data_IF_983343977081
#
_entry.id   IF_983343977081
#
_cell.length_a   1.000
_cell.length_b   1.000
_cell.length_c   1.000
_cell.angle_alpha   90.00
_cell.angle_beta   90.00
_cell.angle_gamma   90.00
#
_symmetry.space_group_name_H-M   'P 1'
#
loop_
_entity.id
_entity.type
_entity.pdbx_description
1 polymer ?
#
# COMPACT_ATOMS: atom_id res chain seq x y z
N UNK A 1 32.64 6.95 -5.41
CA UNK A 1 31.69 6.81 -6.47
C UNK A 1 30.49 6.37 -6.34
N UNK A 2 30.12 5.13 -5.39
CA UNK A 2 29.27 4.31 -5.03
C UNK A 2 28.39 5.34 -3.80
N UNK A 3 28.96 6.59 -3.01
CA UNK A 3 27.60 6.83 -2.09
C UNK A 3 27.40 8.52 -2.76
N UNK A 4 28.10 8.00 -3.86
CA UNK A 4 26.85 9.70 -4.51
C UNK A 4 25.80 9.19 -4.89
N UNK A 5 26.11 7.81 -5.84
CA UNK A 5 24.96 7.23 -6.25
C UNK A 5 23.04 6.96 -5.46
N UNK A 6 23.77 7.06 -4.22
CA UNK A 6 22.74 6.46 -3.25
C UNK A 6 22.37 7.99 -2.66
N UNK A 7 22.83 8.78 -2.56
CA UNK A 7 22.95 10.16 -2.27
C UNK A 7 21.48 11.05 -2.99
N UNK A 8 21.63 10.90 -4.96
CA UNK A 8 21.59 11.27 -6.20
C UNK A 8 19.73 10.14 -6.13
N UNK A 9 19.76 9.01 -6.00
CA UNK A 9 18.58 8.47 -6.03
C UNK A 9 17.58 8.38 -4.91
N UNK A 10 18.15 8.83 -3.52
CA UNK A 10 18.01 9.50 -2.42
C UNK A 10 17.09 10.97 -2.77
N UNK A 11 17.49 11.64 -3.30
CA UNK A 11 17.22 12.75 -3.79
C UNK A 11 15.74 12.55 -4.69
N UNK A 12 16.46 12.06 -5.63
CA UNK A 12 15.49 12.29 -6.56
C UNK A 12 13.76 11.47 -6.54
N UNK A 13 14.18 10.38 -5.08
CA UNK A 13 12.89 9.86 -4.45
C UNK A 13 12.53 11.06 -3.87
N UNK A 14 13.22 11.92 -3.13
CA UNK A 14 11.98 13.24 -2.84
C UNK A 14 11.37 14.11 -3.37
N UNK A 15 12.22 14.38 -4.40
CA UNK A 15 11.54 15.01 -5.92
C UNK A 15 10.75 14.87 -6.22
N UNK A 16 10.61 13.46 -6.85
CA UNK A 16 9.21 12.57 -7.38
C UNK A 16 7.68 12.71 -7.05
N UNK A 17 7.60 13.09 -5.53
CA UNK A 17 6.24 13.02 -4.98
C UNK A 17 6.24 14.42 -4.53
N UNK A 18 5.07 15.06 -4.57
CA UNK A 18 4.95 16.30 -3.68
C UNK A 18 4.34 16.77 -2.18
N UNK A 19 3.93 15.37 -1.94
CA UNK A 19 3.82 14.99 -0.48
C UNK A 19 5.12 13.71 0.13
N UNK A 20 6.11 14.00 0.73
CA UNK A 20 7.08 13.02 0.95
C UNK A 20 7.27 13.01 2.41
N UNK A 21 7.10 11.73 3.44
CA UNK A 21 7.00 11.47 4.73
C UNK A 21 8.61 12.16 5.09
N UNK A 22 9.40 11.98 4.51
CA UNK A 22 10.60 11.79 5.17
C UNK A 22 10.70 13.85 4.75
N UNK A 23 10.46 14.13 4.00
CA UNK A 23 10.40 15.99 3.94
C UNK A 23 9.32 16.41 5.08
N UNK A 24 8.69 16.01 5.29
CA UNK A 24 7.53 16.43 6.48
C UNK A 24 8.30 16.01 7.67
N UNK A 25 8.82 15.17 8.08
CA UNK A 25 9.56 14.91 9.35
C UNK A 25 11.17 15.61 9.25
N UNK A 26 11.80 16.43 8.39
CA UNK A 26 12.69 16.77 8.41
C UNK A 26 12.10 18.22 8.21
N UNK A 27 11.13 19.13 7.78
CA UNK A 27 10.88 20.65 7.81
C UNK A 27 9.82 19.96 9.68
N UNK A 28 9.67 19.25 10.03
CA UNK A 28 9.26 19.37 11.63
C UNK A 28 10.52 19.56 12.59
N UNK A 29 11.38 19.70 12.24
CA UNK A 29 12.52 20.25 12.69
C UNK A 29 13.66 21.20 11.99
N UNK A 30 12.54 21.73 11.37
CA UNK A 30 13.38 23.36 10.68
C UNK A 30 14.28 22.83 9.37
N UNK A 31 14.43 21.79 8.94
CA UNK A 31 14.91 21.29 7.66
C UNK A 31 14.53 21.43 6.50
N UNK A 32 14.39 22.70 5.74
CA UNK A 32 13.29 22.55 4.79
C UNK A 32 13.97 22.05 3.56
N UNK A 33 15.80 22.08 3.32
CA UNK A 33 16.34 21.03 2.04
C UNK A 33 17.34 20.42 2.68
N UNK A 34 17.35 19.69 1.97
CA UNK A 34 18.15 18.63 1.85
C UNK A 34 19.05 18.27 0.87
N UNK A 35 19.04 19.26 -0.14
CA UNK A 35 20.04 19.36 -1.09
C UNK A 35 22.19 19.94 -0.07
N UNK A 36 21.69 20.69 0.13
CA UNK A 36 22.95 21.61 1.14
C UNK A 36 23.13 20.39 2.29
N UNK A 37 24.49 20.48 2.46
CA UNK A 37 24.91 19.46 3.93
C UNK A 37 24.29 18.92 4.20
N UNK A 38 23.53 17.44 3.23
CA UNK A 38 23.00 16.53 3.40
C UNK A 38 22.88 15.70 3.85
N UNK A 39 24.19 15.10 4.93
CA UNK A 39 24.44 13.82 5.76
C UNK A 39 24.49 13.87 7.05
N UNK A 40 24.72 15.59 6.91
CA UNK A 40 24.53 16.27 8.83
C UNK A 40 22.66 16.46 8.93
N UNK A 41 22.10 16.98 7.76
CA UNK A 41 20.69 17.13 8.21
C UNK A 41 20.03 15.50 8.28
N UNK A 42 20.26 14.53 7.48
CA UNK A 42 20.11 13.28 7.32
C UNK A 42 19.99 12.73 8.02
N UNK A 43 21.48 12.78 9.45
CA UNK A 43 21.65 12.16 10.54
C UNK A 43 21.05 13.20 11.35
N UNK A 44 20.51 14.58 11.34
CA UNK A 44 19.41 14.99 12.82
C UNK A 44 18.33 14.15 12.55
N UNK A 45 17.58 14.32 11.10
CA UNK A 45 16.40 13.59 10.92
C UNK A 45 16.13 12.03 11.75
N UNK A 46 17.08 11.50 11.02
CA UNK A 46 17.64 10.07 11.98
C UNK A 46 17.90 9.76 13.07
N UNK A 47 18.31 10.69 13.83
CA UNK A 47 18.62 10.54 15.10
C UNK A 47 17.25 10.95 15.98
N UNK A 48 16.49 12.29 14.74
CA UNK A 48 15.00 12.32 15.73
C UNK A 48 14.34 11.61 15.97
N UNK A 49 14.06 10.67 14.85
CA UNK A 49 12.98 10.28 14.04
C UNK A 49 13.32 8.71 14.76
N UNK A 50 14.08 8.00 15.64
CA UNK A 50 14.99 6.88 15.34
C UNK A 50 14.16 5.41 15.40
N UNK A 51 12.85 5.99 16.60
CA UNK A 51 12.39 5.08 16.88
C UNK A 51 11.23 4.73 16.08
N UNK A 52 10.54 5.58 15.30
CA UNK A 52 9.49 5.90 14.34
C UNK A 52 9.88 4.64 12.79
N UNK A 53 11.52 5.18 12.33
CA UNK A 53 12.49 4.81 11.40
C UNK A 53 12.63 3.22 11.88
N UNK A 54 12.71 2.91 13.03
CA UNK A 54 13.04 1.51 13.53
C UNK A 54 12.22 0.76 13.55
N UNK A 55 10.92 1.60 14.25
CA UNK A 55 9.53 0.70 13.63
C UNK A 55 8.89 0.29 12.47
N UNK A 56 9.13 1.44 11.51
CA UNK A 56 8.49 0.94 10.16
C UNK A 56 9.50 0.04 9.45
N UNK A 57 10.84 0.64 9.71
CA UNK A 57 12.16 -0.76 9.12
C UNK A 57 11.69 -2.07 9.71
N UNK A 58 11.33 -1.96 11.01
CA UNK A 58 11.02 -3.64 11.57
C UNK A 58 9.92 -4.41 10.70
N UNK A 59 8.93 -3.77 10.14
CA UNK A 59 7.16 -4.32 9.93
C UNK A 59 7.82 -5.43 8.99
N UNK A 60 6.83 -6.17 8.33
CA UNK A 60 7.13 -7.11 7.43
C UNK A 60 6.41 -6.62 6.40
N UNK A 61 6.97 -7.18 5.10
CA UNK A 61 6.71 -6.51 4.06
C UNK A 61 5.63 -7.22 3.41
N UNK A 62 5.28 -8.35 3.95
CA UNK A 62 3.93 -9.41 3.79
C UNK A 62 3.47 -9.51 4.94
N UNK A 63 2.30 -10.41 5.07
CA UNK A 63 1.58 -11.35 5.96
C UNK A 63 0.74 -12.73 5.46
N UNK A 64 1.64 -13.86 6.09
CA UNK A 64 0.90 -14.71 5.20
C UNK A 64 -0.44 -15.40 6.15
N UNK A 65 -1.54 -15.73 6.20
CA UNK A 65 -2.31 -16.68 6.89
C UNK A 65 -2.84 -17.87 5.87
N UNK A 66 -3.39 -18.90 6.78
CA UNK A 66 -4.27 -19.96 6.33
C UNK A 66 -4.55 -19.82 4.91
N UNK A 67 -5.45 -18.50 4.49
CA UNK A 67 -6.26 -18.55 3.70
C UNK A 67 -5.95 -16.76 2.78
N UNK A 68 -5.31 -16.20 3.11
CA UNK A 68 -4.80 -14.99 2.74
C UNK A 68 -3.17 -14.28 2.65
N UNK A 69 -3.05 -13.39 1.90
CA UNK A 69 -2.01 -13.10 1.35
C UNK A 69 -1.81 -11.56 1.85
N UNK A 70 -1.13 -10.61 2.83
CA UNK A 70 -1.30 -9.15 2.72
C UNK A 70 -0.34 -8.98 2.45
N UNK A 71 -0.67 -8.34 1.48
CA UNK A 71 0.65 -6.74 0.97
C UNK A 71 0.53 -5.85 0.24
N UNK A 72 1.54 -4.69 0.49
CA UNK A 72 0.92 -3.41 0.07
C UNK A 72 0.43 -3.43 -1.12
N UNK A 73 0.64 -3.75 -2.25
CA UNK A 73 0.74 -4.09 -3.85
C UNK A 73 0.56 -4.79 -4.68
N UNK A 74 1.73 -5.87 -4.33
CA UNK A 74 1.57 -6.70 -4.92
C UNK A 74 2.71 -7.91 -4.91
N UNK A 75 2.06 -8.84 -5.59
CA UNK A 75 3.32 -10.06 -5.65
C UNK A 75 3.36 -10.78 -6.62
N UNK A 76 4.74 -11.11 -7.19
CA UNK A 76 5.41 -12.08 -8.32
C UNK A 76 4.13 -13.18 -8.43
N UNK A 77 3.94 -13.40 -9.84
CA UNK A 77 3.33 -14.56 -10.40
C UNK A 77 3.56 -15.64 -10.11
N UNK A 78 4.49 -16.63 -8.94
CA UNK A 78 5.18 -17.70 -8.54
C UNK A 78 5.00 -17.99 -7.57
N UNK A 79 4.97 -19.57 -7.44
CA UNK A 79 4.63 -20.35 -6.19
C UNK A 79 5.80 -20.05 -5.00
N UNK A 80 6.89 -19.04 -5.49
CA UNK A 80 7.99 -18.72 -4.54
C UNK A 80 7.47 -17.34 -4.31
N UNK A 81 6.30 -16.64 -3.88
CA UNK A 81 6.22 -15.13 -3.81
C UNK A 81 6.79 -14.89 -3.27
N UNK A 82 7.27 -15.39 -1.66
CA UNK A 82 7.88 -14.76 -0.92
C UNK A 82 9.59 -13.81 -1.23
N UNK A 83 9.78 -14.27 -2.20
CA UNK A 83 10.63 -14.08 -3.24
C UNK A 83 10.67 -12.98 -3.95
N UNK A 84 9.28 -12.39 -3.98
CA UNK A 84 8.82 -11.12 -4.68
C UNK A 84 10.06 -10.14 -4.57
N UNK A 85 10.49 -9.44 -5.52
CA UNK A 85 10.99 -8.49 -5.76
C UNK A 85 10.42 -7.04 -4.56
N UNK A 86 11.33 -6.05 -3.64
CA UNK A 86 10.58 -5.65 -2.85
C UNK A 86 9.98 -4.41 -4.06
N UNK A 87 10.37 -3.68 -5.07
CA UNK A 87 9.51 -3.37 -5.96
C UNK A 87 7.90 -4.02 -6.25
N UNK A 88 8.18 -5.32 -6.32
CA UNK A 88 6.62 -5.98 -6.90
C UNK A 88 5.81 -5.93 -4.96
N UNK A 89 6.63 -5.77 -4.35
CA UNK A 89 5.46 -5.85 -2.88
C UNK A 89 4.69 -4.09 -2.99
N UNK A 90 5.82 -3.40 -3.20
CA UNK A 90 5.58 -1.92 -2.79
C UNK A 90 4.74 -1.23 -3.64
N UNK A 91 4.86 -1.30 -5.40
CA UNK A 91 4.66 -0.68 -6.73
C UNK A 91 3.81 -1.11 -7.56
N UNK A 92 4.00 -2.46 -7.34
CA UNK A 92 3.20 -3.18 -8.24
C UNK A 92 2.13 -3.22 -8.89
N UNK A 93 1.03 -2.08 -9.30
CA UNK A 93 -0.40 -1.77 -9.50
C UNK A 93 -0.74 -2.52 -10.87
N UNK A 94 -0.26 -2.94 -11.91
CA UNK A 94 -0.43 -3.84 -12.62
C UNK A 94 -1.14 -5.20 -12.62
N UNK A 95 -0.33 -5.75 -11.22
CA UNK A 95 -0.39 -7.07 -11.23
C UNK A 95 -1.67 -8.12 -10.88
N UNK A 96 -2.43 -6.55 -10.31
CA UNK A 96 -4.17 -6.90 -9.87
C UNK A 96 -4.75 -7.74 -11.31
N UNK A 97 -3.93 -6.59 -12.77
CA UNK A 97 -4.72 -7.59 -13.83
C UNK A 97 -4.25 -8.72 -14.28
N UNK A 98 -3.55 -9.00 -13.97
CA UNK A 98 -2.72 -10.99 -13.94
C UNK A 98 -3.21 -11.84 -13.62
N UNK A 99 -3.57 -11.47 -12.16
CA UNK A 99 -3.70 -12.21 -11.37
C UNK A 99 -2.22 -13.34 -10.86
N UNK A 100 -2.78 -13.99 -9.79
CA UNK A 100 -1.62 -15.17 -9.25
C UNK A 100 -2.23 -16.64 -9.83
N UNK A 101 -0.92 -17.62 -9.44
CA UNK A 101 -1.01 -19.16 -9.56
C UNK A 101 -1.58 -19.51 -7.88
N UNK A 102 -1.64 -18.89 -6.92
CA UNK A 102 -1.64 -19.22 -5.49
C UNK A 102 -3.31 -19.78 -5.47
N UNK A 103 -3.56 -20.51 -4.14
CA UNK A 103 -4.32 -20.79 -3.50
C UNK A 103 -5.15 -19.81 -2.81
N UNK A 104 -4.27 -19.12 -2.17
CA UNK A 104 -4.81 -18.13 -1.22
C UNK A 104 -5.51 -16.76 -2.07
N UNK A 105 -5.90 -16.46 -1.53
CA UNK A 105 -6.80 -14.58 -1.40
C UNK A 105 -5.38 -13.60 -1.49
N UNK A 106 -5.00 -12.73 -2.39
CA UNK A 106 -4.18 -11.74 -2.35
C UNK A 106 -4.61 -10.63 -1.90
N UNK A 107 -4.57 -9.68 -0.30
CA UNK A 107 -5.30 -8.69 -0.12
C UNK A 107 -3.93 -7.59 -0.52
N UNK A 108 -4.78 -6.49 -1.04
CA UNK A 108 -3.63 -5.59 -1.42
C UNK A 108 -4.43 -4.09 -1.63
N UNK A 109 -3.60 -3.02 -1.00
CA UNK A 109 -3.59 -1.64 -1.03
C UNK A 109 -3.38 -0.73 -2.42
N UNK A 110 -2.84 0.60 -2.36
CA UNK A 110 -1.57 1.47 -3.18
C UNK A 110 -2.27 1.55 -4.16
N UNK A 111 -2.89 0.98 -4.68
CA UNK A 111 -3.87 1.17 -5.92
C UNK A 111 -5.31 1.46 -6.12
N UNK A 112 -5.96 2.38 -6.09
CA UNK A 112 -7.26 3.02 -5.54
C UNK A 112 -8.66 1.80 -6.22
N UNK A 113 -9.41 1.54 -6.02
CA UNK A 113 -10.59 0.56 -6.12
C UNK A 113 -11.24 1.32 -7.42
N UNK A 114 -11.27 2.34 -7.37
CA UNK A 114 -11.86 2.66 -8.38
C UNK A 114 -11.14 2.91 -10.30
N UNK A 115 -9.99 2.48 -10.30
CA UNK A 115 -9.28 2.45 -11.38
C UNK A 115 -9.51 0.72 -11.57
N UNK A 116 -9.76 0.23 -10.87
CA UNK A 116 -10.45 -1.67 -11.37
C UNK A 116 -11.79 -1.38 -11.89
N UNK A 117 -12.58 -0.83 -11.05
CA UNK A 117 -13.97 -0.76 -11.14
C UNK A 117 -14.19 -0.10 -12.69
N UNK A 118 -14.37 -0.95 -13.73
CA UNK A 118 -14.66 -0.39 -15.04
C UNK A 118 -16.03 -0.15 -15.07
N UNK A 119 -16.10 0.94 -15.21
CA UNK A 119 -17.61 1.87 -15.56
C UNK A 119 -18.28 2.03 -13.90
N UNK A 120 -17.64 1.92 -12.96
CA UNK A 120 -18.53 1.82 -11.52
C UNK A 120 -17.82 2.70 -10.61
N UNK A 121 -18.18 3.94 -10.43
CA UNK A 121 -17.84 4.71 -9.64
C UNK A 121 -17.84 4.71 -8.35
N UNK A 122 -17.08 3.69 -8.00
CA UNK A 122 -16.99 3.49 -6.73
C UNK A 122 -15.07 3.13 -5.59
N UNK A 123 -15.29 3.63 -4.40
CA UNK A 123 -14.20 3.70 -3.81
C UNK A 123 -14.17 2.26 -2.81
N UNK A 124 -15.40 1.09 -2.99
CA UNK A 124 -15.22 0.43 -2.57
C UNK A 124 -14.63 -1.00 -2.35
N UNK A 125 -14.18 -1.61 -1.54
CA UNK A 125 -13.23 -3.09 -1.76
C UNK A 125 -13.83 -3.72 -2.75
N UNK A 126 -12.65 -4.12 -3.22
CA UNK A 126 -13.34 -5.13 -4.48
C UNK A 126 -12.65 -6.82 -4.17
N UNK A 127 -13.52 -7.39 -4.32
CA UNK A 127 -12.80 -9.15 -4.19
C UNK A 127 -13.47 -9.46 -5.96
N UNK A 128 -12.40 -10.08 -6.13
CA UNK A 128 -12.18 -10.87 -7.26
C UNK A 128 -11.70 -12.45 -7.21
N UNK A 129 -13.11 -13.09 -7.11
CA UNK A 129 -13.16 -14.35 -6.98
C UNK A 129 -12.00 -15.13 -7.98
N UNK A 130 -12.20 -14.95 -8.98
CA UNK A 130 -11.31 -16.02 -9.76
C UNK A 130 -10.26 -15.86 -9.82
N UNK A 131 -10.17 -14.34 -9.34
CA UNK A 131 -8.40 -14.54 -9.75
C UNK A 131 -7.68 -14.28 -8.00
N UNK A 132 -8.92 -14.39 -7.14
CA UNK A 132 -8.26 -14.32 -5.78
C UNK A 132 -7.49 -13.51 -5.14
N UNK A 133 -8.17 -12.09 -5.69
CA UNK A 133 -7.86 -10.85 -5.35
C UNK A 133 -8.78 -10.26 -4.29
N UNK A 134 -8.15 -9.54 -3.37
CA UNK A 134 -8.93 -8.45 -2.47
C UNK A 134 -7.92 -7.34 -2.03
N UNK A 135 -8.92 -6.26 -3.24
CA UNK A 135 -8.25 -5.02 -3.23
C UNK A 135 -9.22 -3.97 -2.46
N UNK A 136 -8.07 -3.08 -1.66
CA UNK A 136 -9.06 -2.51 -0.61
C UNK A 136 -8.93 -0.46 -0.15
N UNK A 137 -7.83 -0.13 -1.11
CA UNK A 137 -7.97 1.10 -1.16
C UNK A 137 -8.70 2.42 -1.73
N UNK A 138 -9.50 2.77 -0.92
CA UNK A 138 -10.35 3.67 -1.53
C UNK A 138 -9.76 4.88 -1.55
N UNK A 139 -8.83 5.01 -2.17
CA UNK A 139 -8.03 6.46 -2.66
C UNK A 139 -7.82 7.88 -1.92
N UNK A 140 -8.14 7.71 -0.83
CA UNK A 140 -8.21 8.86 0.57
C UNK A 140 -6.93 9.99 -0.11
N UNK A 141 -5.90 9.38 -0.41
CA UNK A 141 -4.35 9.92 -0.36
C UNK A 141 -4.30 10.85 -2.07
N UNK A 142 -5.28 10.28 -3.00
CA UNK A 142 -5.70 10.70 -4.21
C UNK A 142 -6.52 11.62 -4.66
N UNK A 143 -7.73 11.12 -4.08
CA UNK A 143 -8.50 11.78 -4.78
C UNK A 143 -9.76 12.43 -3.31
N UNK A 144 -10.27 13.99 -3.77
CA UNK A 144 -11.26 14.66 -2.87
C UNK A 144 -12.59 13.72 -2.16
N UNK A 145 -13.12 12.81 -3.13
CA UNK A 145 -13.96 11.85 -2.96
C UNK A 145 -13.38 10.37 -2.33
N UNK A 146 -11.89 10.20 -2.01
CA UNK A 146 -11.33 9.21 -1.51
C UNK A 146 -12.28 8.85 -0.30
N UNK A 147 -12.02 7.41 0.25
CA UNK A 147 -12.32 7.04 1.51
C UNK A 147 -11.27 6.21 2.14
N UNK A 148 -11.17 5.84 3.61
CA UNK A 148 -10.57 4.91 4.36
C UNK A 148 -11.61 3.71 4.48
N UNK A 149 -11.17 2.44 3.85
CA UNK A 149 -11.53 1.30 4.18
C UNK A 149 -11.01 0.53 5.36
N UNK A 150 -12.10 -0.02 6.08
CA UNK A 150 -11.94 -1.16 7.21
C UNK A 150 -12.33 -2.33 6.65
N UNK A 151 -11.91 -2.81 6.18
CA UNK A 151 -12.01 -4.78 5.64
C UNK A 151 -11.47 -5.86 7.05
N UNK A 152 -12.89 -6.11 6.73
CA UNK A 152 -13.00 -7.42 8.05
C UNK A 152 -13.33 -8.32 7.55
N UNK A 153 -11.95 -9.41 8.08
CA UNK A 153 -12.22 -10.80 7.62
C UNK A 153 -12.70 -11.61 8.64
N UNK A 154 -13.56 -12.41 8.45
CA UNK A 154 -13.97 -13.03 10.14
C UNK A 154 -12.80 -14.45 10.42
N UNK A 155 -13.28 -14.97 11.62
CA UNK A 155 -11.95 -15.65 11.72
C UNK A 155 -12.04 -16.89 11.04
N UNK A 156 -12.92 -17.56 10.38
CA UNK A 156 -12.94 -18.03 9.93
C UNK A 156 -12.60 -18.72 8.54
N UNK A 157 -12.09 -17.33 8.18
CA UNK A 157 -11.47 -16.69 6.87
C UNK A 157 -12.21 -16.72 5.79
N UNK A 158 -13.49 -17.14 5.59
CA UNK A 158 -14.82 -17.45 4.46
C UNK A 158 -15.49 -16.03 4.45
N UNK A 159 -16.01 -14.87 5.55
CA UNK A 159 -17.19 -14.32 4.97
C UNK A 159 -15.98 -12.86 5.09
N UNK A 160 -16.78 -11.65 4.66
CA UNK A 160 -16.10 -10.62 4.07
C UNK A 160 -16.97 -9.76 4.66
N UNK A 161 -16.58 -8.53 5.08
CA UNK A 161 -17.58 -6.98 5.36
C UNK A 161 -16.43 -6.05 5.21
N UNK A 162 -16.98 -4.81 5.42
CA UNK A 162 -16.32 -3.50 5.48
C UNK A 162 -17.16 -2.30 5.93
N UNK A 163 -15.91 -1.26 6.19
CA UNK A 163 -16.61 -0.25 6.85
C UNK A 163 -15.59 1.12 6.68
N UNK A 164 -16.77 1.83 6.63
CA UNK A 164 -16.32 3.16 6.58
C UNK A 164 -16.51 3.83 7.53
N UNK A 165 -14.91 4.58 7.44
CA UNK A 165 -14.15 4.93 8.83
C UNK A 165 -14.88 6.63 9.07
N UNK A 166 -15.21 7.17 7.63
CA UNK A 166 -16.19 8.64 7.63
C UNK A 166 -17.28 8.63 7.91
N UNK A 167 -18.22 8.02 7.64
CA UNK A 167 -19.30 7.33 7.77
C UNK A 167 -19.88 6.32 8.97
N UNK A 168 -19.73 6.51 10.32
CA UNK A 168 -19.95 5.49 11.56
C UNK A 168 -20.99 5.24 11.71
N UNK A 169 -22.26 6.12 10.87
CA UNK A 169 -23.94 5.89 10.95
C UNK A 169 -24.69 5.11 10.16
N UNK A 170 -23.84 4.27 9.07
CA UNK A 170 -24.09 3.31 8.09
C UNK A 170 -23.97 2.31 8.55
N UNK A 171 -25.12 1.41 8.41
CA UNK A 171 -24.61 -0.22 8.55
C UNK A 171 -23.75 -0.81 7.68
N UNK A 172 -23.05 -1.72 8.24
CA UNK A 172 -21.97 -2.42 7.76
C UNK A 172 -22.82 -2.74 5.88
N UNK A 173 -21.97 -2.33 5.27
CA UNK A 173 -22.67 -3.30 3.75
C UNK A 173 -21.92 -4.11 3.33
N UNK A 174 -22.41 -5.59 2.70
CA UNK A 174 -21.35 -6.64 2.31
C UNK A 174 -20.80 -6.12 1.45
N UNK A 175 -19.47 -6.69 1.14
CA UNK A 175 -18.37 -5.95 0.16
C UNK A 175 -19.50 -6.82 -1.08
N UNK A 176 -19.48 -5.99 -2.08
CA UNK A 176 -19.62 -5.98 -3.33
C UNK A 176 -18.49 -7.45 -4.25
N UNK A 177 -19.21 -8.47 -4.59
CA UNK A 177 -18.43 -9.29 -4.84
C UNK A 177 -18.30 -9.29 -6.54
N UNK A 178 -17.69 -8.83 -7.45
CA UNK A 178 -17.45 -8.95 -8.77
C UNK A 178 -16.96 -10.40 -8.82
N UNK A 179 -17.88 -10.63 -10.13
CA UNK A 179 -17.06 -12.20 -10.46
C UNK A 179 -16.95 -12.07 -11.88
N UNK A 180 -17.09 -11.32 -12.30
CA UNK A 180 -16.29 -10.86 -13.96
C UNK A 180 -15.45 -9.52 -14.10
N UNK A 181 -14.41 -9.67 -13.94
CA UNK A 181 -13.44 -8.75 -15.16
C UNK A 181 -13.43 -9.47 -15.86
N UNK A 182 -14.09 -9.41 -17.63
CA UNK A 182 -13.69 -9.66 -18.64
C UNK A 182 -13.49 -8.25 -19.11
#
# INVERSE_FOLDING_TARGET
>A
MAFDDEKEKFLERLTYRPVNAYMQMAESIGITDLTTDFDNKRNAVNQKFAKELSFVSGLPTAIETEKHIFVHAGIENRTDWENSSEQFVLCAPWWIRSGHVLDKYVVVGHFPTYNFARGKNTNLPIIDTDKRIIAVDGGCSVKSAGQINAFIITKDGESYSYDNVFEPSEPCEKCTVIKDYT
#
